data_IF_478682873266
#
_entry.id   IF_478682873266
#
_cell.length_a   1.000
_cell.length_b   1.000
_cell.length_c   1.000
_cell.angle_alpha   90.00
_cell.angle_beta   90.00
_cell.angle_gamma   90.00
#
_symmetry.space_group_name_H-M   'P 1'
#
loop_
_entity.id
_entity.type
_entity.pdbx_description
1 polymer ?
#
# COMPACT_ATOMS: atom_id res chain seq x y z
N UNK A 1 -10.13 -4.65 21.88
CA UNK A 1 -9.75 -5.51 20.62
C UNK A 1 -8.31 -5.28 20.43
N UNK A 2 -7.21 -6.04 20.04
CA UNK A 2 -5.86 -6.24 19.91
C UNK A 2 -5.81 -5.54 18.76
N UNK A 3 -5.44 -4.55 18.33
CA UNK A 3 -4.82 -3.76 17.02
C UNK A 3 -3.40 -4.15 16.70
N UNK A 4 -2.42 -5.02 17.22
CA UNK A 4 -1.30 -5.46 16.53
C UNK A 4 -1.38 -6.07 15.25
N UNK A 5 -0.83 -5.55 14.61
CA UNK A 5 -0.41 -6.37 13.64
C UNK A 5 0.80 -7.25 13.53
N UNK A 6 0.87 -8.43 12.46
CA UNK A 6 1.56 -9.21 11.90
C UNK A 6 3.06 -8.93 12.25
N UNK A 7 3.76 -9.20 13.11
CA UNK A 7 5.14 -8.82 13.13
C UNK A 7 6.31 -9.10 11.72
N UNK A 8 5.64 -10.21 10.97
CA UNK A 8 6.18 -10.15 9.64
C UNK A 8 6.27 -8.09 8.80
N UNK A 9 4.71 -7.41 9.26
CA UNK A 9 4.86 -6.40 8.29
C UNK A 9 5.91 -5.36 8.89
N UNK A 10 6.02 -4.96 10.09
CA UNK A 10 7.16 -4.46 10.65
C UNK A 10 8.57 -4.90 10.30
N UNK A 11 8.95 -6.35 10.36
CA UNK A 11 9.81 -6.76 9.44
C UNK A 11 10.42 -6.43 7.81
N UNK A 12 9.47 -6.70 7.28
CA UNK A 12 9.24 -6.34 6.02
C UNK A 12 9.92 -4.71 5.48
N UNK A 13 8.81 -3.98 6.38
CA UNK A 13 8.83 -2.55 6.41
C UNK A 13 10.66 -2.16 6.49
N UNK A 14 11.03 -2.77 7.47
CA UNK A 14 12.58 -2.37 8.51
C UNK A 14 13.52 -2.96 7.50
N UNK A 15 13.24 -4.36 6.52
CA UNK A 15 14.14 -5.34 5.73
C UNK A 15 14.55 -4.09 4.00
N UNK A 16 13.38 -3.00 3.65
CA UNK A 16 13.13 -2.38 2.47
C UNK A 16 13.84 -1.01 2.96
N UNK A 17 13.83 -0.71 4.27
CA UNK A 17 14.86 0.78 4.71
C UNK A 17 15.85 0.36 5.60
N UNK A 18 16.24 -1.04 5.15
CA UNK A 18 17.98 -0.94 5.81
C UNK A 18 18.99 -0.61 4.98
N UNK A 19 18.35 -0.51 3.46
CA UNK A 19 19.67 -0.39 2.91
C UNK A 19 20.65 -1.16 2.45
N UNK A 20 22.18 -0.58 2.02
CA UNK A 20 23.25 -1.29 1.91
C UNK A 20 24.36 -0.91 3.17
N UNK A 21 23.90 0.92 3.56
CA UNK A 21 24.51 1.53 4.69
C UNK A 21 23.89 2.22 5.25
N UNK A 22 23.44 1.93 6.59
CA UNK A 22 23.00 2.34 8.06
C UNK A 22 23.99 3.43 8.20
N UNK A 23 23.09 4.83 8.31
CA UNK A 23 23.61 6.23 9.06
C UNK A 23 23.36 6.30 10.14
N UNK A 24 21.89 6.33 10.93
CA UNK A 24 21.59 6.20 11.65
C UNK A 24 20.43 5.23 12.15
N UNK A 25 20.49 4.49 13.61
CA UNK A 25 19.26 3.62 13.79
C UNK A 25 19.34 4.10 14.97
N UNK A 26 18.34 4.78 15.51
CA UNK A 26 17.44 5.21 16.72
C UNK A 26 15.93 5.07 17.15
N UNK A 27 15.52 5.44 18.34
CA UNK A 27 14.10 5.03 18.81
C UNK A 27 13.41 5.99 17.85
N UNK A 28 14.10 6.61 17.07
CA UNK A 28 12.82 8.09 16.63
C UNK A 28 13.11 8.18 15.07
N UNK A 29 14.50 8.30 14.66
CA UNK A 29 14.27 7.85 12.98
C UNK A 29 15.67 6.77 12.82
N UNK A 30 15.36 5.83 11.62
CA UNK A 30 16.41 5.19 10.90
C UNK A 30 16.81 5.86 9.55
N UNK A 31 17.67 6.08 9.32
CA UNK A 31 18.55 6.93 8.04
C UNK A 31 19.47 5.83 7.47
N UNK A 32 19.32 5.35 6.01
CA UNK A 32 20.19 4.52 5.34
C UNK A 32 20.28 4.60 3.94
N UNK A 33 21.66 4.42 3.65
CA UNK A 33 21.64 4.16 1.74
C UNK A 33 21.88 3.15 1.10
N UNK A 34 20.95 3.07 -0.26
CA UNK A 34 21.03 2.19 -0.79
C UNK A 34 20.80 2.82 -2.57
N UNK A 35 22.03 2.13 -3.54
CA UNK A 35 22.19 2.65 -4.72
C UNK A 35 21.11 1.84 -5.12
N UNK A 36 20.36 0.67 -4.68
CA UNK A 36 18.74 0.23 -5.45
C UNK A 36 17.69 0.54 -4.91
N UNK A 37 17.38 1.60 -5.92
CA UNK A 37 16.60 2.79 -6.26
C UNK A 37 16.35 2.82 -7.51
N UNK A 38 14.77 2.60 -7.73
CA UNK A 38 14.41 2.78 -8.88
C UNK A 38 14.61 3.85 -9.99
N UNK A 39 14.79 4.19 -11.49
CA UNK A 39 14.91 5.48 -11.81
C UNK A 39 14.52 6.00 -11.84
N UNK A 40 14.62 7.65 -11.44
CA UNK A 40 14.11 8.43 -11.22
C UNK A 40 13.69 8.75 -9.51
N UNK A 41 13.83 8.13 -8.67
CA UNK A 41 13.91 8.01 -7.40
C UNK A 41 15.44 8.07 -6.44
N UNK A 42 15.11 8.82 -5.69
CA UNK A 42 16.42 9.51 -4.90
C UNK A 42 16.51 9.09 -3.36
N UNK A 43 15.21 8.05 -3.12
CA UNK A 43 14.66 7.90 -1.86
C UNK A 43 13.37 7.34 -1.56
N UNK A 44 13.19 6.90 -0.20
CA UNK A 44 11.82 6.50 0.31
C UNK A 44 11.64 7.34 1.96
N UNK A 45 10.78 7.36 2.17
CA UNK A 45 10.48 8.31 3.27
C UNK A 45 8.59 7.35 3.69
N UNK A 46 9.27 6.51 5.15
CA UNK A 46 7.32 6.34 5.93
C UNK A 46 7.77 6.34 7.36
N UNK A 47 6.91 6.94 7.20
CA UNK A 47 6.01 7.39 8.79
C UNK A 47 4.84 6.55 9.51
N UNK A 48 5.46 5.66 9.84
CA UNK A 48 4.19 4.82 10.42
C UNK A 48 3.93 5.53 12.07
N UNK A 49 2.71 4.96 12.05
CA UNK A 49 1.87 5.82 13.57
C UNK A 49 2.49 5.58 14.35
N UNK A 50 3.03 3.57 14.93
CA UNK A 50 3.60 3.63 15.90
C UNK A 50 4.95 3.20 15.78
N UNK A 51 6.34 3.84 16.36
CA UNK A 51 7.71 3.19 15.80
C UNK A 51 8.91 4.67 15.19
N UNK A 52 9.58 4.23 15.00
CA UNK A 52 10.55 5.18 14.24
C UNK A 52 10.36 5.73 12.88
N UNK A 53 10.29 6.60 12.33
CA UNK A 53 10.25 6.68 10.69
C UNK A 53 11.65 6.31 10.38
N UNK A 54 11.10 6.12 9.10
CA UNK A 54 12.19 5.20 8.34
C UNK A 54 12.48 6.34 6.65
N UNK A 55 13.63 6.57 6.62
CA UNK A 55 14.38 7.33 5.28
C UNK A 55 15.45 6.27 4.70
N UNK A 56 15.42 6.07 3.65
CA UNK A 56 16.47 5.53 2.46
C UNK A 56 16.51 6.10 1.56
N UNK A 57 17.94 6.72 1.35
CA UNK A 57 17.84 7.65 0.34
C UNK A 57 19.25 6.77 -0.41
N UNK A 58 19.23 7.27 -1.58
CA UNK A 58 20.26 7.60 -2.88
C UNK A 58 21.85 8.21 -2.16
N UNK A 59 23.08 7.88 -2.48
CA UNK A 59 24.18 8.26 -1.85
C UNK A 59 24.65 9.12 -1.84
N UNK A 60 24.55 9.63 -3.11
CA UNK A 60 24.40 11.08 -4.04
C UNK A 60 23.28 12.05 -3.35
N UNK A 61 21.72 11.92 -2.80
CA UNK A 61 20.73 13.19 -1.99
C UNK A 61 21.62 13.08 -0.65
N UNK A 62 22.01 11.88 0.08
CA UNK A 62 22.93 12.02 1.36
C UNK A 62 23.86 12.70 1.41
N UNK A 63 24.66 12.67 0.58
CA UNK A 63 26.13 13.75 0.63
C UNK A 63 25.10 15.28 -0.14
N UNK A 64 24.52 15.52 -1.26
CA UNK A 64 23.79 16.69 -0.70
C UNK A 64 23.10 17.57 -0.05
N UNK A 65 22.42 16.60 0.96
CA UNK A 65 21.76 17.08 2.23
C UNK A 65 22.77 16.96 3.44
N UNK A 66 24.14 16.74 2.63
CA UNK A 66 24.89 17.11 4.17
C UNK A 66 25.25 16.46 5.44
N UNK A 67 24.17 15.38 5.09
CA UNK A 67 24.31 14.43 6.61
C UNK A 67 25.33 13.84 7.25
N UNK A 68 25.93 14.30 6.90
CA UNK A 68 27.27 13.98 7.65
C UNK A 68 27.92 15.26 8.56
N UNK A 69 27.12 16.01 8.66
CA UNK A 69 27.25 17.78 9.26
C UNK A 69 26.99 17.40 10.52
N UNK A 70 26.11 16.51 10.58
CA UNK A 70 25.49 16.40 12.39
C UNK A 70 25.49 14.74 12.42
N UNK A 71 25.55 14.32 13.97
CA UNK A 71 25.74 13.46 14.13
C UNK A 71 24.19 12.47 14.40
N UNK A 72 23.04 13.40 14.47
CA UNK A 72 22.30 13.16 14.59
C UNK A 72 20.68 13.77 13.77
N UNK A 73 20.02 13.15 13.28
CA UNK A 73 18.96 14.07 12.41
C UNK A 73 17.64 13.57 12.89
N UNK A 74 17.08 14.59 13.13
CA UNK A 74 15.28 14.02 13.36
C UNK A 74 14.55 14.09 11.87
N UNK A 75 13.08 13.66 11.61
CA UNK A 75 12.41 13.45 10.88
C UNK A 75 12.23 14.87 10.34
N UNK A 76 11.46 15.69 11.13
CA UNK A 76 11.69 17.18 10.74
C UNK A 76 12.97 18.25 10.25
N UNK A 77 13.73 17.66 10.75
CA UNK A 77 15.16 18.71 10.37
C UNK A 77 15.58 17.93 8.75
N UNK A 78 14.96 16.48 8.90
CA UNK A 78 15.32 15.84 7.23
C UNK A 78 14.28 16.31 6.34
N UNK A 79 13.24 16.56 6.95
CA UNK A 79 11.94 17.03 5.58
C UNK A 79 12.51 18.58 5.81
N UNK A 80 12.63 19.22 6.21
CA UNK A 80 12.90 20.64 5.89
C UNK A 80 13.98 20.86 5.54
N UNK A 81 15.19 20.02 5.35
CA UNK A 81 16.78 19.94 4.52
C UNK A 81 15.96 19.48 3.13
N UNK A 82 15.47 18.64 3.06
CA UNK A 82 14.64 17.88 1.81
C UNK A 82 14.14 19.39 0.94
N UNK A 83 13.15 19.92 1.74
CA UNK A 83 12.22 20.54 1.08
C UNK A 83 13.56 22.60 0.70
N UNK A 84 14.80 22.37 1.47
CA UNK A 84 14.88 23.60 1.15
C UNK A 84 16.40 23.35 -0.23
N UNK A 85 16.16 21.80 -0.32
CA UNK A 85 17.36 21.55 -1.86
C UNK A 85 15.74 21.69 -3.20
N UNK A 86 14.78 22.14 -2.47
CA UNK A 86 13.56 21.75 -3.35
C UNK A 86 13.33 20.25 -3.74
N UNK A 87 14.12 19.37 -3.27
CA UNK A 87 13.52 18.20 -3.34
C UNK A 87 12.17 17.64 -3.30
N UNK A 88 11.63 17.23 -4.42
CA UNK A 88 9.93 16.86 -4.55
C UNK A 88 10.03 15.62 -4.27
N UNK A 89 8.68 15.49 -4.01
CA UNK A 89 7.92 13.75 -3.60
C UNK A 89 6.89 13.39 -4.69
N UNK A 90 6.84 12.21 -4.59
CA UNK A 90 5.34 12.21 -5.57
C UNK A 90 4.45 11.87 -4.61
N UNK A 91 4.04 11.83 -3.63
CA UNK A 91 2.95 12.02 -2.63
C UNK A 91 2.50 11.11 -2.05
N UNK A 92 2.89 11.01 -0.73
CA UNK A 92 2.59 9.83 0.27
C UNK A 92 1.67 8.97 -0.12
N UNK A 93 1.67 7.84 -0.02
CA UNK A 93 0.45 6.49 0.01
C UNK A 93 0.07 6.45 1.93
N UNK A 94 -1.26 6.72 2.71
CA UNK A 94 -1.60 6.00 3.66
C UNK A 94 -1.48 4.16 3.35
N UNK A 95 -0.83 3.72 4.29
CA UNK A 95 -0.62 2.04 4.23
C UNK A 95 -1.43 1.75 5.02
N UNK A 96 -2.46 0.67 4.65
CA UNK A 96 -3.41 -0.32 6.02
C UNK A 96 -2.81 -1.56 6.35
N UNK A 97 -2.83 -2.24 7.29
CA UNK A 97 -2.99 -3.54 7.46
C UNK A 97 -4.03 -4.19 8.15
N UNK A 98 -4.37 -5.30 8.21
CA UNK A 98 -5.30 -5.93 9.33
C UNK A 98 -4.56 -6.16 10.74
N UNK A 99 -5.09 -5.92 11.49
CA UNK A 99 -4.58 -6.63 13.00
C UNK A 99 -4.77 -7.72 12.55
N UNK A 100 -3.99 -8.41 13.55
CA UNK A 100 -3.94 -10.28 13.59
C UNK A 100 -5.10 -11.08 13.74
N UNK A 101 -5.73 -10.05 14.89
CA UNK A 101 -6.93 -11.08 15.60
C UNK A 101 -8.22 -10.81 14.79
N UNK A 102 -7.88 -9.50 13.98
CA UNK A 102 -9.12 -9.21 12.86
C UNK A 102 -9.26 -10.20 11.59
N UNK A 103 -7.72 -10.22 11.39
CA UNK A 103 -7.95 -10.95 9.50
C UNK A 103 -7.95 -12.46 10.15
N UNK A 104 -7.52 -13.24 11.48
CA UNK A 104 -8.23 -14.07 11.94
C UNK A 104 -9.31 -15.17 12.05
N UNK A 105 -10.31 -13.76 12.66
CA UNK A 105 -11.04 -14.06 13.14
C UNK A 105 -12.55 -13.70 11.18
N UNK A 106 -11.68 -12.98 10.57
CA UNK A 106 -12.55 -12.68 9.18
C UNK A 106 -12.64 -14.03 8.62
N UNK A 107 -11.17 -14.56 8.34
CA UNK A 107 -11.00 -15.86 8.02
C UNK A 107 -11.98 -16.81 7.73
N UNK A 108 -12.55 -16.78 9.30
CA UNK A 108 -13.35 -17.91 9.65
C UNK A 108 -14.75 -17.43 9.05
N UNK A 109 -15.05 -16.38 8.83
CA UNK A 109 -16.31 -16.08 8.40
C UNK A 109 -16.64 -16.60 6.63
N UNK A 110 -18.43 -17.29 6.72
CA UNK A 110 -18.30 -17.77 5.47
C UNK A 110 -18.11 -16.24 4.32
N UNK A 111 -17.89 -17.00 3.17
CA UNK A 111 -17.27 -16.48 2.02
C UNK A 111 -19.21 -15.02 1.64
N UNK A 112 -19.09 -14.01 1.38
CA UNK A 112 -19.98 -13.59 0.82
C UNK A 112 -20.51 -14.19 -0.60
N UNK A 113 -21.55 -14.34 -0.60
CA UNK A 113 -22.28 -15.13 -1.96
C UNK A 113 -22.35 -14.09 -3.22
N UNK A 114 -22.00 -12.68 -2.67
CA UNK A 114 -22.06 -11.99 -4.20
C UNK A 114 -20.50 -11.25 -4.67
N UNK A 115 -19.76 -12.27 -3.90
CA UNK A 115 -18.05 -11.60 -4.46
C UNK A 115 -17.85 -13.37 -4.89
N UNK A 116 -17.17 -13.34 -6.06
CA UNK A 116 -16.13 -14.66 -6.34
C UNK A 116 -15.01 -13.96 -7.23
N UNK A 117 -14.15 -15.03 -7.35
CA UNK A 117 -12.93 -15.45 -7.72
C UNK A 117 -13.10 -15.09 -9.66
N UNK A 118 -12.63 -14.36 -10.16
CA UNK A 118 -12.31 -14.15 -11.98
C UNK A 118 -11.65 -15.19 -12.43
N UNK A 119 -11.97 -15.48 -13.51
CA UNK A 119 -11.33 -15.73 -14.64
C UNK A 119 -10.92 -15.67 -15.84
N UNK A 120 -10.39 -16.42 -17.13
CA UNK A 120 -10.09 -16.12 -18.28
C UNK A 120 -11.79 -16.29 -18.53
N UNK A 121 -13.06 -17.17 -18.14
CA UNK A 121 -14.07 -17.18 -18.55
C UNK A 121 -14.73 -15.83 -18.32
N UNK A 122 -14.63 -14.97 -17.73
CA UNK A 122 -15.51 -13.75 -16.87
C UNK A 122 -14.30 -12.69 -17.86
N UNK A 123 -13.43 -12.52 -18.92
CA UNK A 123 -13.29 -11.32 -19.88
C UNK A 123 -13.55 -10.85 -20.13
N UNK A 124 -14.93 -11.16 -21.02
CA UNK A 124 -16.15 -10.52 -21.34
C UNK A 124 -16.55 -9.48 -20.07
N UNK A 125 -17.05 -9.94 -19.32
CA UNK A 125 -17.88 -9.19 -18.06
C UNK A 125 -16.60 -8.17 -17.64
N UNK A 126 -15.51 -8.60 -17.52
CA UNK A 126 -14.95 -7.63 -16.80
C UNK A 126 -14.31 -6.67 -17.90
N UNK A 127 -14.08 -6.95 -18.79
CA UNK A 127 -13.50 -5.68 -20.14
C UNK A 127 -14.77 -4.67 -19.68
N UNK A 128 -16.50 -5.48 -19.89
CA UNK A 128 -17.18 -4.27 -19.56
C UNK A 128 -17.28 -3.59 -18.91
N UNK A 129 -16.66 -4.46 -17.54
CA UNK A 129 -16.53 -3.23 -16.19
C UNK A 129 -15.75 -2.17 -16.34
N UNK A 130 -14.28 -2.77 -17.26
CA UNK A 130 -13.36 -1.83 -16.92
C UNK A 130 -13.95 -0.39 -17.94
N UNK A 131 -14.33 -0.42 -18.94
CA UNK A 131 -14.82 0.01 -19.88
C UNK A 131 -16.07 1.46 -20.07
N UNK A 132 -16.61 0.82 -18.23
CA UNK A 132 -17.72 1.95 -17.35
C UNK A 132 -17.16 2.80 -16.74
N UNK A 133 -15.91 2.52 -16.44
CA UNK A 133 -14.44 3.22 -15.88
C UNK A 133 -14.22 4.60 -16.29
N UNK A 134 -13.96 5.60 -15.48
CA UNK A 134 -13.05 6.46 -16.00
C UNK A 134 -11.73 5.98 -15.91
N UNK A 135 -10.32 6.84 -16.87
CA UNK A 135 -9.05 6.48 -17.02
C UNK A 135 -8.65 6.81 -15.67
N UNK A 136 -9.17 7.77 -14.75
CA UNK A 136 -8.08 7.75 -13.64
C UNK A 136 -8.80 7.36 -12.45
N UNK A 137 -9.90 6.60 -12.87
CA UNK A 137 -10.36 5.25 -11.45
C UNK A 137 -9.79 4.14 -11.88
N UNK A 138 -9.70 3.70 -13.45
CA UNK A 138 -8.48 2.61 -14.21
C UNK A 138 -6.94 2.40 -13.52
N UNK A 139 -6.23 3.82 -13.23
CA UNK A 139 -4.65 3.97 -13.10
C UNK A 139 -4.63 3.86 -11.68
N UNK A 140 -6.03 4.57 -11.19
CA UNK A 140 -5.79 4.45 -9.14
C UNK A 140 -5.99 3.62 -8.51
N UNK A 141 -6.79 2.71 -9.42
CA UNK A 141 -7.24 1.35 -8.73
C UNK A 141 -6.16 0.44 -9.10
N UNK A 142 -5.34 0.20 -10.33
CA UNK A 142 -4.98 -0.87 -11.16
C UNK A 142 -5.35 -2.24 -10.83
N UNK A 143 -6.31 -2.36 -11.63
CA UNK A 143 -7.67 -3.34 -10.99
C UNK A 143 -6.96 -4.56 -12.71
N UNK A 144 -6.66 -5.51 -12.75
CA UNK A 144 -6.22 -6.10 -14.37
C UNK A 144 -6.53 -7.86 -14.01
N UNK A 145 -7.62 -8.31 -14.76
CA UNK A 145 -7.67 -9.65 -14.79
C UNK A 145 -6.49 -10.32 -14.51
N UNK A 146 -5.19 -10.07 -15.61
CA UNK A 146 -4.19 -11.18 -15.19
C UNK A 146 -3.61 -11.08 -13.79
N UNK A 147 -3.44 -10.14 -13.12
CA UNK A 147 -3.04 -9.94 -11.49
C UNK A 147 -3.00 -11.56 -11.06
N UNK A 148 -2.49 -11.79 -9.79
CA UNK A 148 -2.09 -13.11 -9.06
C UNK A 148 -3.63 -13.82 -9.01
N UNK A 149 -4.99 -12.71 -7.98
CA UNK A 149 -5.71 -13.43 -7.79
C UNK A 149 -6.28 -12.18 -8.16
N UNK A 150 -8.30 -12.61 -8.08
CA UNK A 150 -8.78 -11.39 -8.94
C UNK A 150 -10.40 -11.94 -8.49
N UNK A 151 -10.76 -10.62 -8.28
CA UNK A 151 -12.52 -11.31 -8.12
C UNK A 151 -13.07 -9.74 -8.25
N UNK A 152 -14.66 -10.33 -8.56
CA UNK A 152 -15.59 -9.51 -9.13
C UNK A 152 -16.60 -9.19 -7.88
N UNK A 153 -17.59 -8.47 -7.86
CA UNK A 153 -18.90 -8.16 -6.79
C UNK A 153 -19.63 -8.36 -7.81
N UNK A 154 -21.33 -8.87 -8.02
CA UNK A 154 -21.70 -9.07 -9.10
C UNK A 154 -22.97 -8.56 -8.41
N UNK A 155 -23.87 -8.09 -9.31
CA UNK A 155 -25.65 -7.48 -9.38
C UNK A 155 -25.88 -8.33 -10.68
N UNK A 156 -26.73 -9.04 -10.22
CA UNK A 156 -26.84 -10.28 -11.24
C UNK A 156 -25.68 -10.93 -12.19
N UNK A 157 -25.86 -10.85 -13.26
CA UNK A 157 -24.52 -11.19 -14.24
C UNK A 157 -23.61 -10.26 -14.36
N UNK A 158 -23.95 -8.75 -14.07
CA UNK A 158 -23.13 -7.93 -14.14
C UNK A 158 -21.88 -7.83 -13.25
N UNK A 159 -20.14 -7.04 -13.08
CA UNK A 159 -19.38 -6.83 -12.23
C UNK A 159 -19.74 -5.72 -12.38
N UNK A 160 -20.32 -5.11 -10.74
CA UNK A 160 -19.89 -3.48 -10.49
C UNK A 160 -19.37 -3.20 -9.77
N UNK A 161 -18.17 -3.88 -8.84
CA UNK A 161 -16.95 -3.78 -8.65
C UNK A 161 -16.04 -4.95 -8.82
N UNK A 162 -14.37 -4.66 -8.62
CA UNK A 162 -13.58 -5.38 -9.09
C UNK A 162 -12.20 -5.13 -7.83
N UNK A 163 -11.64 -6.26 -7.73
CA UNK A 163 -10.61 -5.91 -6.71
C UNK A 163 -9.61 -7.07 -7.40
N UNK A 164 -8.34 -6.85 -7.34
CA UNK A 164 -7.13 -7.18 -7.46
C UNK A 164 -6.17 -7.11 -6.63
N UNK A 165 -5.17 -8.70 -6.50
CA UNK A 165 -3.85 -8.74 -5.85
C UNK A 165 -3.11 -9.01 -6.61
N UNK A 166 -1.63 -8.52 -6.14
CA UNK A 166 -0.12 -9.27 -6.38
C UNK A 166 0.57 -9.14 -5.29
N UNK A 167 1.79 -10.17 -5.44
CA UNK A 167 3.04 -9.91 -4.17
C UNK A 167 3.57 -8.96 -4.08
N UNK A 168 3.71 -8.36 -3.61
CA UNK A 168 4.30 -6.65 -3.79
C UNK A 168 5.63 -6.91 -3.95
N UNK A 169 6.62 -6.15 -5.21
CA UNK A 169 7.36 -6.34 -5.85
C UNK A 169 8.50 -6.11 -4.60
N UNK A 170 8.48 -4.90 -3.44
CA UNK A 170 9.51 -4.37 -2.90
C UNK A 170 9.46 -5.13 -1.60
N UNK A 171 8.35 -5.99 -1.11
CA UNK A 171 8.12 -6.76 0.24
C UNK A 171 7.11 -8.33 -0.34
N UNK A 172 7.90 -9.72 -1.04
CA UNK A 172 6.92 -10.31 -1.27
C UNK A 172 6.36 -11.05 -0.31
N UNK A 173 6.44 -10.67 0.78
CA UNK A 173 5.86 -11.77 2.35
C UNK A 173 3.88 -10.73 2.50
N UNK A 174 3.80 -9.53 1.36
CA UNK A 174 3.38 -8.67 1.20
C UNK A 174 2.34 -8.97 0.58
N UNK A 175 1.08 -9.01 -0.09
CA UNK A 175 0.30 -8.65 -1.33
C UNK A 175 -0.47 -7.78 -1.48
N UNK A 176 -0.36 -6.72 -2.28
CA UNK A 176 -0.74 -5.25 -2.27
C UNK A 176 -2.37 -5.65 -3.35
N UNK A 177 -3.16 -4.63 -2.70
CA UNK A 177 -4.75 -4.97 -3.59
C UNK A 177 -5.29 -3.39 -4.33
N UNK A 178 -5.40 -3.63 -5.35
CA UNK A 178 -6.36 -2.80 -6.22
C UNK A 178 -8.29 -2.84 -5.95
N UNK A 179 -8.44 -1.76 -6.00
CA UNK A 179 -10.07 -1.79 -5.95
C UNK A 179 -10.98 -0.80 -6.56
N UNK A 180 -12.31 -1.10 -7.95
CA UNK A 180 -12.51 -0.31 -8.26
C UNK A 180 -13.73 -0.70 -8.17
N UNK A 181 -15.02 0.46 -7.67
CA UNK A 181 -16.29 0.46 -7.80
C UNK A 181 -16.70 1.19 -8.86
N UNK A 182 -17.52 0.68 -10.10
CA UNK A 182 -18.52 1.32 -10.63
C UNK A 182 -18.83 3.05 -10.05
N UNK A 183 -19.46 3.97 -10.56
CA UNK A 183 -19.95 5.33 -9.90
C UNK A 183 -21.55 5.17 -9.60
N UNK A 184 -22.21 4.25 -9.93
CA UNK A 184 -23.84 3.79 -9.55
C UNK A 184 -23.70 2.83 -8.88
N UNK A 185 -22.59 2.02 -7.99
CA UNK A 185 -22.68 0.60 -7.22
C UNK A 185 -22.29 1.74 -6.15
N UNK A 186 -21.75 2.73 -6.06
CA UNK A 186 -20.73 3.21 -4.67
C UNK A 186 -21.46 3.35 -4.26
N UNK A 187 -20.83 2.83 -2.50
CA UNK A 187 -21.39 3.54 -1.64
C UNK A 187 -22.32 2.34 -0.39
N UNK A 188 -22.53 1.16 -1.41
CA UNK A 188 -23.14 -0.24 -1.14
C UNK A 188 -22.59 -1.12 -0.49
N UNK A 189 -21.18 -0.68 -0.43
CA UNK A 189 -19.87 -2.06 0.66
C UNK A 189 -19.29 -3.33 -0.21
N UNK A 190 -19.76 -3.11 -1.79
CA UNK A 190 -18.70 -4.11 -2.69
C UNK A 190 -17.49 -3.52 -2.52
N UNK A 191 -16.75 -2.54 -2.39
CA UNK A 191 -15.44 -2.32 -2.25
C UNK A 191 -15.13 -3.08 -0.61
N UNK A 192 -15.72 -2.90 0.53
CA UNK A 192 -15.92 -3.69 1.42
C UNK A 192 -15.53 -5.13 1.57
N UNK A 193 -15.94 -5.85 1.00
CA UNK A 193 -16.46 -7.00 0.57
C UNK A 193 -15.57 -7.52 -0.05
N UNK A 194 -15.08 -6.94 -1.36
CA UNK A 194 -13.85 -6.97 -2.02
C UNK A 194 -12.63 -7.17 -0.91
N UNK A 195 -12.15 -5.85 -0.63
CA UNK A 195 -10.95 -5.89 0.68
C UNK A 195 -11.19 -7.22 1.42
N UNK A 196 -12.46 -7.80 2.55
CA UNK A 196 -12.08 -8.87 2.93
C UNK A 196 -11.82 -10.02 2.44
N UNK A 197 -12.82 -10.45 0.88
CA UNK A 197 -12.50 -11.59 0.35
C UNK A 197 -11.24 -11.82 -0.52
N UNK A 198 -10.70 -10.51 -0.57
CA UNK A 198 -8.88 -10.30 -0.81
C UNK A 198 -8.09 -11.02 0.11
N UNK A 199 -8.92 -9.85 1.36
CA UNK A 199 -7.63 -10.50 2.41
C UNK A 199 -7.70 -12.33 3.16
N UNK A 200 -8.57 -12.47 2.95
CA UNK A 200 -8.47 -14.07 3.68
C UNK A 200 -7.94 -15.03 2.48
N UNK A 201 -8.13 -14.24 1.13
CA UNK A 201 -7.53 -15.39 0.18
C UNK A 201 -5.42 -14.72 0.33
N UNK A 202 -5.25 -13.24 0.83
CA UNK A 202 -4.20 -13.76 0.93
C UNK A 202 -3.06 -14.30 2.13
N UNK A 203 -4.14 -14.14 2.87
CA UNK A 203 -3.56 -15.13 4.43
C UNK A 203 -3.60 -16.58 3.91
N UNK A 204 -4.47 -17.03 3.38
CA UNK A 204 -4.61 -18.25 2.81
C UNK A 204 -3.30 -19.27 1.80
N UNK A 205 -3.11 -18.20 1.75
CA UNK A 205 -1.50 -18.31 0.90
C UNK A 205 -0.15 -18.10 1.25
N UNK A 206 -0.61 -17.55 2.38
CA UNK A 206 0.44 -17.03 3.37
C UNK A 206 1.25 -15.48 3.52
N UNK A 207 0.68 -15.07 2.66
CA UNK A 207 0.34 -13.75 2.64
C UNK A 207 0.56 -12.76 3.59
N UNK A 208 0.56 -11.39 3.79
CA UNK A 208 0.10 -10.40 4.27
C UNK A 208 -1.14 -9.67 3.46
N UNK A 209 -2.12 -9.15 3.69
CA UNK A 209 -2.79 -8.20 3.03
C UNK A 209 -2.60 -6.70 2.91
N UNK A 210 -1.86 -5.96 2.01
CA UNK A 210 -1.45 -4.71 2.21
C UNK A 210 -2.75 -3.75 1.14
N UNK A 211 -3.25 -2.52 1.90
CA UNK A 211 -3.90 -1.64 1.10
C UNK A 211 -2.99 -0.46 1.46
N UNK A 212 -3.35 0.34 0.35
CA UNK A 212 -2.87 1.94 -0.26
C UNK A 212 -3.91 2.76 -0.71
N UNK A 213 -3.63 3.74 -0.41
CA UNK A 213 -4.01 5.13 -1.13
C UNK A 213 -3.48 6.57 -0.58
N UNK A 214 -3.93 7.37 -1.56
CA UNK A 214 -3.78 8.79 -1.42
C UNK A 214 -4.03 9.41 -0.63
N UNK A 215 -3.47 9.90 0.43
CA UNK A 215 -3.75 11.05 1.49
C UNK A 215 -5.27 11.59 1.41
N UNK A 216 -5.36 12.15 0.75
CA UNK A 216 -6.66 13.09 0.17
C UNK A 216 -8.17 12.11 -0.31
N UNK A 217 -7.58 10.74 -0.75
CA UNK A 217 -8.82 9.62 -1.15
C UNK A 217 -9.33 9.28 -0.65
N UNK A 218 -10.42 10.51 0.61
CA UNK A 218 -11.00 10.22 1.48
C UNK A 218 -11.97 8.72 1.44
N UNK A 219 -12.42 8.83 0.30
CA UNK A 219 -13.44 7.25 0.18
C UNK A 219 -12.58 5.88 0.74
N UNK A 220 -11.37 5.55 -0.06
CA UNK A 220 -10.42 4.91 -0.48
C UNK A 220 -10.43 4.42 1.20
N UNK A 221 -10.04 5.51 2.21
CA UNK A 221 -9.81 5.33 3.41
C UNK A 221 -10.71 5.29 4.79
N UNK A 222 -12.24 5.36 3.90
CA UNK A 222 -13.26 5.00 4.63
C UNK A 222 -13.50 3.69 4.01
N UNK A 223 -13.15 3.23 2.77
CA UNK A 223 -13.42 1.60 2.67
C UNK A 223 -12.23 0.94 3.32
N UNK A 224 -11.19 0.94 3.31
CA UNK A 224 -9.97 0.63 4.29
C UNK A 224 -10.65 0.20 6.41
N UNK A 225 -11.17 1.30 6.21
CA UNK A 225 -11.55 1.32 8.02
C UNK A 225 -12.35 0.75 8.16
N UNK A 226 -13.69 0.30 7.51
CA UNK A 226 -14.86 0.49 7.39
C UNK A 226 -14.40 -1.49 7.11
N UNK A 227 -13.33 -1.85 6.07
CA UNK A 227 -13.08 -2.99 6.00
C UNK A 227 -12.48 -4.23 7.40
N UNK A 228 -12.13 -3.29 8.41
CA UNK A 228 -11.27 -3.78 9.23
C UNK A 228 -9.87 -3.59 9.34
N UNK A 229 -9.37 -2.52 8.16
CA UNK A 229 -8.23 -2.33 8.47
C UNK A 229 -7.67 -1.47 9.58
N UNK A 230 -6.66 -0.79 9.93
CA UNK A 230 -5.45 0.41 10.23
C UNK A 230 -5.05 0.80 9.85
N UNK A 231 -4.66 2.31 9.31
CA UNK A 231 -3.73 2.69 9.27
C UNK A 231 -2.28 2.03 9.79
N UNK A 232 -1.06 2.11 9.52
CA UNK A 232 0.30 1.12 9.62
C UNK A 232 1.43 2.38 9.74
N UNK A 233 0.71 3.31 8.29
CA UNK A 233 2.05 4.98 8.26
C UNK A 233 1.90 5.38 6.71
N UNK A 234 2.50 6.25 6.99
CA UNK A 234 1.92 7.18 5.44
C UNK A 234 3.73 6.44 4.58
N UNK A 235 3.49 6.47 3.39
CA UNK A 235 5.21 5.93 2.76
C UNK A 235 4.67 6.75 1.25
N UNK A 236 6.09 7.42 1.06
CA UNK A 236 5.98 8.46 0.33
C UNK A 236 7.82 8.41 -0.54
N UNK A 237 7.78 8.76 -1.62
CA UNK A 237 9.14 8.07 -2.53
C UNK A 237 9.36 9.54 -2.48
N UNK A 238 10.73 9.96 -3.22
CA UNK A 238 11.24 11.40 -2.72
C UNK A 238 12.03 11.04 -4.44
N UNK A 239 11.49 12.03 -5.20
CA UNK A 239 11.84 11.64 -6.99
C UNK A 239 13.21 12.79 -7.09
N UNK A 240 14.05 11.45 -7.90
CA UNK A 240 15.13 12.72 -8.33
C UNK A 240 15.22 14.14 -8.59
N UNK A 241 16.04 15.12 -8.59
CA UNK A 241 15.81 16.06 -8.85
C UNK A 241 16.21 16.18 -10.92
N UNK A 242 15.80 17.09 -11.12
CA UNK A 242 15.75 17.23 -12.38
C UNK A 242 17.46 17.87 -13.15
#
# INVERSE_FOLDING_TARGET
>A
MDDAFAPLIDATWRGMFSGQRTLQDDSQLQLACSDDLDEGEDGMLLQPVVGPARALLRPALATRLQLHAQSHWTLPQLQQRLQQLGQRTHGADRVFYFPSAELAALAERPASPHIRRLGPADAVAFDVFQASASEEDLDAAWVELDHWQVFGAFDGEQVVAAGSLYPWSLGPALADMGVLTQPGARGRGHARLLVQAMAVSAHAAGLQPQYRCQLDNTASIITAERSGLRAFGDWDIILAAD
#
